data_IF_340212373173
#
_entry.id   IF_340212373173
#
_cell.length_a   1.000
_cell.length_b   1.000
_cell.length_c   1.000
_cell.angle_alpha   90.00
_cell.angle_beta   90.00
_cell.angle_gamma   90.00
#
_symmetry.space_group_name_H-M   'P 1'
#
loop_
_entity.id
_entity.type
_entity.pdbx_description
1 polymer ?
#
# COMPACT_ATOMS: atom_id res chain seq x y z
N UNK A 1 -21.24 27.09 -3.04
CA UNK A 1 -20.19 25.75 -2.56
C UNK A 1 -21.19 24.51 -3.11
N UNK A 2 -20.80 23.52 -3.35
CA UNK A 2 -21.11 22.37 -3.75
C UNK A 2 -19.94 21.15 -3.37
N UNK A 3 -20.62 20.27 -2.23
CA UNK A 3 -19.77 19.29 -1.89
C UNK A 3 -20.25 17.97 -1.72
N UNK A 4 -19.13 16.99 -2.60
CA UNK A 4 -19.77 15.76 -2.59
C UNK A 4 -18.60 14.91 -1.68
N UNK A 5 -19.22 14.10 -0.80
CA UNK A 5 -18.47 12.62 0.01
C UNK A 5 -19.23 11.21 -0.39
N UNK A 6 -18.40 10.48 -0.94
CA UNK A 6 -18.44 9.67 -0.71
C UNK A 6 -17.44 8.31 0.35
N UNK A 7 -18.32 7.74 0.55
CA UNK A 7 -17.76 6.05 1.27
C UNK A 7 -17.76 4.76 1.00
N UNK A 8 -16.99 4.58 0.24
CA UNK A 8 -16.90 3.08 -0.48
C UNK A 8 -16.56 1.78 0.25
N UNK A 9 -17.98 1.61 1.01
CA UNK A 9 -17.29 0.47 1.88
C UNK A 9 -17.37 -1.39 0.78
N UNK A 10 -17.37 -2.51 1.70
CA UNK A 10 -17.25 -3.60 0.97
C UNK A 10 -18.44 -4.12 0.61
N UNK A 11 -19.78 -3.52 0.73
CA UNK A 11 -21.26 -3.69 -0.11
C UNK A 11 -21.81 -2.81 -0.38
N UNK A 12 -21.45 -1.53 -0.16
CA UNK A 12 -22.60 -0.38 -0.22
C UNK A 12 -21.58 0.78 -0.52
N UNK A 13 -21.62 1.84 -1.26
CA UNK A 13 -21.33 2.99 -1.30
C UNK A 13 -21.99 4.25 -0.65
N UNK A 14 -21.82 4.83 0.49
CA UNK A 14 -22.92 5.86 0.74
C UNK A 14 -22.52 7.42 0.03
N UNK A 15 -23.52 8.22 -0.05
CA UNK A 15 -23.35 9.18 -0.92
C UNK A 15 -23.74 10.50 0.06
N UNK A 16 -23.01 11.64 0.14
CA UNK A 16 -23.82 12.73 0.60
C UNK A 16 -23.63 13.98 -0.45
N UNK A 17 -24.23 14.58 -0.63
CA UNK A 17 -24.14 15.99 -1.31
C UNK A 17 -24.64 17.14 -0.70
N UNK A 18 -23.86 17.96 -0.78
CA UNK A 18 -24.31 19.61 0.05
C UNK A 18 -24.22 20.79 -0.81
N UNK A 19 -25.83 21.08 -1.46
CA UNK A 19 -25.81 22.21 -1.78
C UNK A 19 -25.64 23.40 -1.49
N UNK A 20 -24.90 24.36 -1.46
CA UNK A 20 -24.77 25.47 -0.84
C UNK A 20 -24.60 26.79 -1.77
N UNK A 21 -24.82 26.71 -3.32
CA UNK A 21 -25.11 27.53 -3.91
C UNK A 21 -26.16 28.23 -4.02
N UNK A 22 -27.28 28.30 -3.52
CA UNK A 22 -28.96 28.81 -3.71
C UNK A 22 -29.46 29.23 -2.02
N UNK A 23 -28.55 29.85 -1.37
CA UNK A 23 -29.04 30.45 -0.20
C UNK A 23 -28.83 29.22 1.32
N UNK A 24 -29.91 28.71 1.94
CA UNK A 24 -29.71 27.52 2.81
C UNK A 24 -29.44 26.38 2.33
N UNK A 25 -28.57 25.65 2.85
CA UNK A 25 -28.04 24.41 2.36
C UNK A 25 -29.11 23.22 2.33
N UNK A 26 -28.83 22.63 1.47
CA UNK A 26 -29.74 21.31 0.72
C UNK A 26 -29.08 20.21 0.84
N UNK A 27 -29.61 18.76 1.78
CA UNK A 27 -28.26 17.84 1.69
C UNK A 27 -29.29 16.56 0.92
N UNK A 28 -28.55 16.20 0.31
CA UNK A 28 -28.79 15.12 -0.67
C UNK A 28 -28.11 13.65 -0.03
N UNK A 29 -28.89 12.41 0.27
CA UNK A 29 -28.07 11.24 0.73
C UNK A 29 -28.39 10.54 -0.15
N UNK A 30 -27.53 9.48 -0.59
CA UNK A 30 -27.75 8.23 -1.81
C UNK A 30 -26.85 6.90 -1.23
N UNK A 31 -27.63 5.74 -1.73
CA UNK A 31 -26.77 4.30 -1.39
C UNK A 31 -26.63 3.71 -2.18
N UNK A 32 -25.47 2.73 -3.17
CA UNK A 32 -25.30 2.15 -4.63
C UNK A 32 -24.47 1.25 -3.85
N UNK A 33 -25.44 -0.15 -4.32
CA UNK A 33 -24.50 -1.22 -3.69
C UNK A 33 -22.73 -0.75 -4.64
N UNK A 34 -22.26 -1.21 -3.92
CA UNK A 34 -20.61 -1.30 -4.20
C UNK A 34 -20.40 -2.86 -5.00
N UNK A 35 -19.94 -2.64 -6.35
CA UNK A 35 -19.99 -3.70 -7.50
C UNK A 35 -18.64 -4.45 -6.85
N UNK A 36 -18.95 -6.13 -7.21
CA UNK A 36 -18.05 -7.12 -6.22
C UNK A 36 -16.80 -6.64 -6.62
N UNK A 37 -15.91 -5.42 -7.52
CA UNK A 37 -14.38 -5.49 -7.90
C UNK A 37 -14.37 -3.97 -7.27
N UNK A 38 -15.36 -3.83 -6.21
CA UNK A 38 -14.51 -2.29 -5.42
C UNK A 38 -14.13 -1.58 -6.70
N UNK A 39 -15.21 -1.45 -7.92
CA UNK A 39 -15.13 -0.63 -8.84
C UNK A 39 -15.25 0.74 -8.77
N UNK A 40 -14.66 1.66 -9.67
CA UNK A 40 -14.87 3.21 -9.79
C UNK A 40 -16.14 3.66 -10.21
N UNK A 41 -16.45 2.75 -10.76
CA UNK A 41 -18.19 2.41 -11.53
C UNK A 41 -19.26 2.63 -11.11
N UNK A 42 -19.25 1.91 -9.57
CA UNK A 42 -20.13 1.91 -8.58
C UNK A 42 -20.02 3.46 -8.20
N UNK A 43 -19.26 4.58 -7.65
CA UNK A 43 -18.91 5.46 -7.21
C UNK A 43 -19.63 6.56 -8.94
N UNK A 44 -18.78 6.41 -9.41
CA UNK A 44 -19.75 7.10 -11.19
C UNK A 44 -20.91 7.10 -11.04
N UNK A 45 -21.84 5.67 -10.50
CA UNK A 45 -23.34 5.75 -10.74
C UNK A 45 -24.09 6.34 -10.03
N UNK A 46 -23.44 6.52 -8.30
CA UNK A 46 -23.53 7.05 -7.26
C UNK A 46 -23.86 8.63 -7.46
N UNK A 47 -22.73 9.11 -7.95
CA UNK A 47 -22.31 10.52 -8.40
C UNK A 47 -23.30 10.94 -9.56
N UNK A 48 -23.58 10.12 -10.37
CA UNK A 48 -24.36 10.85 -11.97
C UNK A 48 -26.72 10.55 -10.69
N UNK A 49 -26.28 9.53 -10.25
CA UNK A 49 -27.57 9.42 -9.22
C UNK A 49 -27.98 10.77 -8.40
N UNK A 50 -27.06 11.16 -7.31
CA UNK A 50 -27.11 12.11 -6.62
C UNK A 50 -27.14 13.48 -6.79
N UNK A 51 -26.49 13.64 -7.98
CA UNK A 51 -26.62 15.20 -8.91
C UNK A 51 -27.56 15.10 -9.62
N UNK A 52 -28.34 14.23 -10.16
CA UNK A 52 -29.94 14.20 -10.57
C UNK A 52 -30.89 14.30 -9.45
N UNK A 53 -30.51 14.11 -8.47
CA UNK A 53 -31.64 14.42 -7.60
C UNK A 53 -31.57 15.72 -7.02
N UNK A 54 -30.39 16.20 -6.85
CA UNK A 54 -30.24 17.60 -6.79
C UNK A 54 -30.73 18.58 -7.76
N UNK A 55 -30.47 18.14 -9.00
CA UNK A 55 -31.24 19.06 -9.93
C UNK A 55 -29.77 19.60 -10.99
N UNK A 56 -28.51 19.37 -10.92
CA UNK A 56 -27.25 19.69 -10.73
C UNK A 56 -26.52 18.30 -11.70
N UNK A 57 -25.91 19.23 -12.84
CA UNK A 57 -24.64 18.02 -13.85
C UNK A 57 -23.46 18.05 -12.64
N UNK A 58 -22.71 16.78 -13.12
CA UNK A 58 -21.56 16.35 -11.82
C UNK A 58 -20.47 17.21 -11.95
N UNK A 59 -20.48 17.74 -13.07
CA UNK A 59 -19.07 19.39 -13.04
C UNK A 59 -19.15 20.26 -12.67
N UNK A 60 -20.83 20.64 -11.94
CA UNK A 60 -20.85 21.41 -11.26
C UNK A 60 -20.96 20.72 -9.44
N UNK A 61 -20.25 20.29 -9.11
CA UNK A 61 -19.33 19.74 -7.93
C UNK A 61 -18.01 20.53 -7.52
N UNK A 62 -17.96 21.58 -6.63
CA UNK A 62 -17.04 22.09 -6.76
C UNK A 62 -15.52 21.41 -5.67
N UNK A 63 -16.64 20.31 -4.89
CA UNK A 63 -15.41 19.58 -4.39
C UNK A 63 -15.86 18.02 -3.77
N UNK A 64 -15.24 17.07 -4.05
CA UNK A 64 -15.35 15.94 -3.73
C UNK A 64 -14.19 14.98 -2.99
N UNK A 65 -15.10 14.49 -2.20
CA UNK A 65 -14.05 13.82 -0.99
C UNK A 65 -14.33 12.17 -1.03
N UNK A 66 -13.54 11.45 -0.69
CA UNK A 66 -13.65 9.72 -0.92
C UNK A 66 -12.80 9.10 0.54
N UNK A 67 -13.61 8.63 0.70
CA UNK A 67 -13.20 7.85 1.95
C UNK A 67 -13.63 6.05 1.01
N UNK A 68 -12.39 5.08 1.29
CA UNK A 68 -12.74 4.04 0.75
C UNK A 68 -11.80 2.70 1.49
N UNK A 69 -12.08 1.42 1.58
CA UNK A 69 -11.77 0.68 2.37
C UNK A 69 -11.10 -0.07 1.06
N UNK A 70 -10.78 -0.31 0.00
CA UNK A 70 -10.12 -0.99 -1.04
C UNK A 70 -8.95 -1.67 -0.32
N UNK A 71 -7.90 -1.02 0.27
CA UNK A 71 -6.93 -1.03 0.57
C UNK A 71 -6.85 -2.29 1.86
N UNK A 72 -7.97 -2.09 3.11
CA UNK A 72 -7.89 -3.18 3.99
C UNK A 72 -8.75 -4.33 3.34
N UNK A 73 -9.66 -4.45 2.33
CA UNK A 73 -9.94 -5.13 2.28
C UNK A 73 -9.10 -6.43 0.93
N UNK A 74 -8.44 -5.56 -0.03
CA UNK A 74 -6.99 -6.23 -0.16
C UNK A 74 -6.21 -7.45 1.09
N UNK A 75 -6.15 -6.58 2.07
CA UNK A 75 -5.27 -7.08 3.06
C UNK A 75 -6.29 -8.40 3.71
N UNK A 76 -7.75 -7.76 4.11
CA UNK A 76 -8.50 -9.05 4.53
C UNK A 76 -9.03 -10.59 3.72
N UNK A 77 -9.07 -9.76 2.83
CA UNK A 77 -8.97 -11.54 1.52
C UNK A 77 -8.15 -11.75 0.88
N UNK A 78 -6.75 -11.61 1.08
CA UNK A 78 -5.34 -11.64 0.80
C UNK A 78 -5.57 -11.30 -0.45
N UNK A 79 -6.06 -10.59 -1.45
CA UNK A 79 -6.16 -10.02 -2.86
C UNK A 79 -5.08 -8.64 -3.05
N UNK A 80 -4.21 -8.88 -2.29
CA UNK A 80 -3.17 -8.06 -2.59
C UNK A 80 -2.23 -8.46 -3.48
N UNK A 81 -1.27 -7.00 -4.53
CA UNK A 81 0.13 -7.40 -4.80
C UNK A 81 1.02 -8.72 -4.55
N UNK A 82 1.22 -9.27 -5.74
CA UNK A 82 3.11 -10.07 -5.59
C UNK A 82 3.88 -9.28 -5.24
N UNK A 83 4.28 -9.00 -3.80
CA UNK A 83 5.27 -8.17 -3.31
C UNK A 83 6.78 -8.84 -2.85
N UNK A 84 7.40 -8.14 -3.24
CA UNK A 84 8.50 -9.06 -2.82
C UNK A 84 9.15 -8.32 -1.56
N UNK A 85 9.88 -8.80 -0.50
CA UNK A 85 10.48 -8.16 0.43
C UNK A 85 12.03 -8.31 0.28
N UNK A 86 12.67 -7.30 0.24
CA UNK A 86 14.64 -7.01 0.56
C UNK A 86 14.60 -6.92 1.58
N UNK A 87 15.54 -7.30 2.66
CA UNK A 87 16.33 -7.54 3.42
C UNK A 87 17.46 -7.42 3.49
N UNK A 88 18.42 -6.88 4.96
CA UNK A 88 19.97 -7.23 5.21
C UNK A 88 19.78 -8.85 5.64
N UNK A 89 21.40 -9.34 5.01
CA UNK A 89 21.23 -10.94 5.42
C UNK A 89 21.08 -11.22 6.83
N UNK A 90 20.56 -12.37 7.29
CA UNK A 90 19.99 -12.62 8.45
C UNK A 90 18.54 -12.01 8.81
N UNK A 91 17.88 -11.45 8.04
CA UNK A 91 16.70 -10.71 8.25
C UNK A 91 15.71 -11.29 7.45
N UNK A 92 15.86 -12.38 6.51
CA UNK A 92 15.17 -12.79 5.73
C UNK A 92 13.28 -13.84 6.78
N UNK A 93 13.80 -13.95 7.52
CA UNK A 93 12.78 -14.11 8.83
C UNK A 93 11.95 -13.31 9.70
N UNK A 94 12.52 -12.02 9.52
CA UNK A 94 12.14 -10.63 10.04
C UNK A 94 10.34 -10.63 10.55
N UNK A 95 9.57 -11.17 9.45
CA UNK A 95 8.14 -11.32 9.14
C UNK A 95 7.23 -12.57 10.00
N UNK A 96 8.02 -13.28 9.83
CA UNK A 96 7.50 -14.57 9.94
C UNK A 96 7.65 -14.53 11.75
N UNK A 97 9.15 -14.04 12.63
CA UNK A 97 9.19 -13.64 13.69
C UNK A 97 8.69 -12.94 14.41
N UNK A 98 8.29 -12.08 13.47
CA UNK A 98 7.67 -10.70 14.33
C UNK A 98 8.10 -9.94 15.45
N UNK A 99 6.88 -9.67 16.59
CA UNK A 99 7.79 -8.96 17.31
C UNK A 99 7.75 -10.56 18.66
N UNK A 100 7.59 -11.01 18.00
CA UNK A 100 7.88 -12.88 19.32
C UNK A 100 6.54 -12.78 19.82
N UNK A 101 5.88 -12.01 19.80
CA UNK A 101 4.55 -12.43 20.99
C UNK A 101 3.94 -13.48 20.29
N UNK A 102 3.11 -14.49 21.26
CA UNK A 102 2.16 -15.51 20.97
C UNK A 102 0.85 -14.89 20.28
N UNK A 103 0.34 -15.17 20.22
CA UNK A 103 -1.35 -14.65 19.49
C UNK A 103 -1.85 -15.07 20.78
N UNK A 104 -1.73 -16.41 20.90
CA UNK A 104 -2.47 -17.37 22.27
C UNK A 104 -1.25 -17.71 23.70
N UNK A 105 -1.52 -17.35 24.43
CA UNK A 105 0.15 -17.43 25.28
C UNK A 105 -0.24 -18.76 26.08
N UNK A 106 -1.79 -19.23 26.02
CA UNK A 106 -2.07 -20.63 26.54
C UNK A 106 -2.09 -22.06 25.84
N UNK A 107 -2.15 -21.28 24.25
CA UNK A 107 -2.05 -22.56 23.51
C UNK A 107 -0.77 -23.07 23.24
N UNK A 108 -0.76 -24.50 23.06
CA UNK A 108 -0.01 -25.34 22.87
C UNK A 108 0.47 -24.90 21.63
N UNK A 109 -0.76 -24.72 20.45
CA UNK A 109 -0.30 -24.76 19.00
C UNK A 109 -0.68 -23.83 18.42
N UNK A 110 -0.34 -22.40 19.14
CA UNK A 110 -0.45 -21.46 18.64
C UNK A 110 -0.11 -20.95 17.35
N UNK A 111 -0.37 -20.72 16.09
CA UNK A 111 -0.36 -20.36 14.81
C UNK A 111 -0.22 -18.91 15.07
N UNK A 112 1.03 -18.34 14.07
CA UNK A 112 0.34 -16.41 13.90
C UNK A 112 0.17 -16.74 12.52
N UNK A 113 -0.78 -15.27 11.83
CA UNK A 113 -1.41 -15.20 10.91
C UNK A 113 -0.21 -14.80 9.94
N UNK A 114 -0.12 -15.88 9.12
CA UNK A 114 0.59 -15.47 7.62
C UNK A 114 1.09 -14.11 7.45
N UNK A 115 2.23 -13.86 6.93
CA UNK A 115 2.65 -12.86 6.31
C UNK A 115 2.07 -12.46 5.35
N UNK A 116 2.04 -11.28 4.81
CA UNK A 116 2.08 -10.99 3.58
C UNK A 116 2.50 -10.68 1.77
N UNK A 117 4.04 -11.43 2.59
CA UNK A 117 4.95 -11.06 2.26
C UNK A 117 5.77 -12.69 2.37
N UNK A 118 5.42 -13.90 2.25
CA UNK A 118 6.30 -15.09 2.66
C UNK A 118 7.69 -15.02 2.38
N UNK A 119 7.96 -15.41 3.23
CA UNK A 119 9.84 -16.54 3.40
C UNK A 119 9.93 -16.48 1.90
N UNK A 120 9.50 -17.07 1.07
CA UNK A 120 10.25 -17.61 0.19
C UNK A 120 9.63 -16.30 -1.40
N UNK A 121 9.31 -15.31 -0.82
CA UNK A 121 9.02 -14.22 -1.36
C UNK A 121 10.16 -13.05 -1.23
N UNK A 122 11.21 -13.39 -0.08
CA UNK A 122 11.87 -12.43 0.86
C UNK A 122 13.66 -13.02 0.25
N UNK A 123 14.08 -11.92 -0.42
CA UNK A 123 15.49 -11.83 -0.67
C UNK A 123 15.92 -10.75 0.28
N UNK A 124 17.40 -11.36 0.37
CA UNK A 124 18.73 -11.13 1.26
C UNK A 124 19.81 -10.26 0.74
N UNK A 125 20.23 -9.20 1.42
CA UNK A 125 21.28 -8.11 0.90
C UNK A 125 22.31 -8.35 1.62
N UNK A 126 23.69 -8.49 1.28
CA UNK A 126 25.00 -8.77 1.93
C UNK A 126 25.32 -7.10 2.14
N UNK A 127 25.07 -7.13 3.09
CA UNK A 127 25.47 -4.91 3.27
C UNK A 127 24.88 -5.18 5.36
N UNK A 128 25.54 -4.29 5.45
CA UNK A 128 25.19 -3.97 6.83
C UNK A 128 25.86 -2.30 7.43
N UNK A 129 24.64 -1.63 8.24
CA UNK A 129 25.03 -0.49 9.19
C UNK A 129 24.53 -0.93 10.23
N UNK A 130 25.19 -0.17 11.51
CA UNK A 130 25.16 -0.52 12.76
C UNK A 130 24.49 0.69 13.29
N UNK A 131 23.86 0.98 14.78
CA UNK A 131 23.07 1.79 14.64
C UNK A 131 23.73 3.47 15.39
N UNK A 132 24.30 3.56 14.59
CA UNK A 132 24.84 4.55 14.96
C UNK A 132 24.94 5.37 13.15
N UNK A 133 24.18 4.48 12.04
CA UNK A 133 24.57 4.28 10.78
C UNK A 133 25.78 4.28 10.27
N UNK A 134 26.82 3.79 11.02
CA UNK A 134 28.37 3.51 10.33
C UNK A 134 28.34 2.31 9.09
N UNK A 135 28.63 2.40 8.29
CA UNK A 135 29.22 1.16 7.21
C UNK A 135 29.74 -0.02 7.95
N UNK A 136 29.37 -1.02 8.71
CA UNK A 136 29.59 -2.41 9.52
C UNK A 136 30.27 -2.89 8.13
N UNK A 137 29.43 -3.74 6.86
CA UNK A 137 29.02 -4.60 5.57
C UNK A 137 28.95 -3.03 4.56
N UNK A 138 30.23 -3.10 3.69
CA UNK A 138 29.66 -2.29 2.57
C UNK A 138 28.88 -3.34 1.76
N UNK A 139 28.18 -2.30 0.63
CA UNK A 139 27.72 -3.19 -0.48
C UNK A 139 28.49 -3.06 -1.06
N UNK A 140 28.67 -4.11 -1.60
CA UNK A 140 29.91 -4.96 -2.40
C UNK A 140 29.00 -4.29 -4.22
N UNK A 141 30.46 -4.59 -4.80
CA UNK A 141 29.96 -4.35 -6.29
C UNK A 141 29.53 -5.29 -6.54
N UNK A 142 28.75 -5.16 -7.72
CA UNK A 142 27.51 -6.25 -8.33
C UNK A 142 26.20 -6.82 -7.47
N UNK A 143 27.11 -6.44 -6.08
CA UNK A 143 25.31 -7.17 -4.84
C UNK A 143 24.17 -6.71 -5.15
N UNK A 144 23.99 -5.34 -5.08
CA UNK A 144 22.49 -4.42 -5.82
C UNK A 144 21.85 -5.18 -6.95
N UNK A 145 22.97 -5.23 -8.07
CA UNK A 145 22.25 -6.04 -9.33
C UNK A 145 22.26 -7.92 -9.16
N UNK A 146 23.02 -8.12 -8.47
CA UNK A 146 22.58 -9.43 -7.94
C UNK A 146 21.23 -9.93 -7.38
N UNK A 147 20.55 -8.66 -6.18
CA UNK A 147 19.44 -9.01 -5.53
C UNK A 147 18.27 -8.23 -6.71
N UNK A 148 19.15 -7.53 -7.41
CA UNK A 148 17.97 -7.31 -8.80
C UNK A 148 17.39 -8.04 -9.64
N UNK A 149 18.21 -8.79 -9.70
CA UNK A 149 18.06 -10.18 -10.76
C UNK A 149 17.31 -11.55 -9.98
N UNK A 150 18.02 -11.46 -8.75
CA UNK A 150 16.71 -12.40 -7.71
C UNK A 150 15.62 -11.55 -7.90
N UNK A 151 14.95 -10.56 -7.57
CA UNK A 151 14.04 -9.75 -7.24
C UNK A 151 13.18 -10.17 -8.60
N UNK A 152 13.72 -9.76 -9.82
CA UNK A 152 13.14 -10.04 -10.76
C UNK A 152 12.52 -11.51 -11.45
N UNK A 153 13.31 -12.77 -10.86
CA UNK A 153 13.40 -13.70 -10.99
C UNK A 153 11.84 -14.51 -10.46
N UNK A 154 11.27 -13.16 -9.14
CA UNK A 154 10.45 -13.51 -8.55
C UNK A 154 8.65 -12.90 -9.13
N UNK A 155 9.35 -12.27 -10.07
CA UNK A 155 8.29 -11.41 -11.03
C UNK A 155 7.07 -10.80 -10.12
N UNK A 156 7.97 -9.49 -9.61
CA UNK A 156 6.88 -9.05 -8.37
C UNK A 156 5.70 -7.70 -9.47
N UNK A 157 4.99 -7.50 -8.61
CA UNK A 157 4.06 -6.23 -8.78
C UNK A 157 4.21 -4.90 -7.93
N UNK A 158 5.16 -5.30 -7.04
CA UNK A 158 5.73 -4.31 -6.24
C UNK A 158 6.86 -5.36 -5.58
N UNK A 159 7.80 -4.15 -4.76
CA UNK A 159 9.02 -4.27 -4.19
C UNK A 159 8.86 -3.84 -2.57
N UNK A 160 9.14 -4.09 -1.71
CA UNK A 160 9.17 -3.73 -0.35
C UNK A 160 10.96 -3.63 -0.21
N UNK A 161 11.92 -2.28 -0.04
CA UNK A 161 13.22 -2.83 0.43
C UNK A 161 13.60 -2.41 1.83
N UNK A 162 13.76 -3.10 2.76
CA UNK A 162 13.73 -3.03 4.28
C UNK A 162 15.04 -2.96 4.50
N UNK A 163 15.91 -2.44 5.00
CA UNK A 163 17.76 -2.57 5.44
C UNK A 163 17.66 -2.19 6.93
N UNK A 164 18.50 -2.96 7.46
CA UNK A 164 18.66 -2.65 8.82
C UNK A 164 19.13 -0.81 8.90
N UNK A 165 19.21 -0.17 10.26
CA UNK A 165 19.12 1.37 10.00
C UNK A 165 19.41 2.29 9.23
N UNK A 166 18.69 1.33 7.88
CA UNK A 166 18.60 2.59 6.76
C UNK A 166 17.59 3.88 7.42
N UNK A 167 16.80 3.78 7.89
CA UNK A 167 15.88 5.08 8.64
C UNK A 167 17.15 6.34 9.18
N UNK A 168 18.53 5.87 9.09
CA UNK A 168 19.85 6.60 9.34
C UNK A 168 20.11 7.03 8.59
N UNK A 169 20.44 6.03 7.43
CA UNK A 169 21.39 6.59 6.48
C UNK A 169 20.67 5.25 5.39
N UNK A 170 20.15 5.92 4.33
CA UNK A 170 19.12 5.25 3.18
C UNK A 170 20.41 4.73 2.35
N UNK A 171 21.36 5.55 2.07
CA UNK A 171 22.24 4.91 0.91
C UNK A 171 22.05 3.48 0.58
N UNK A 172 22.36 2.27 1.31
CA UNK A 172 22.20 1.00 0.69
C UNK A 172 21.08 0.77 0.07
N UNK A 173 19.74 1.06 0.77
CA UNK A 173 18.55 1.39 0.25
C UNK A 173 18.04 1.35 -1.17
N UNK A 174 18.87 2.58 -1.41
CA UNK A 174 18.59 3.78 -2.31
C UNK A 174 19.33 3.33 -3.67
N UNK A 175 20.88 2.69 -3.35
CA UNK A 175 21.41 1.59 -4.88
C UNK A 175 20.46 0.13 -4.96
N UNK A 176 19.91 0.08 -3.95
CA UNK A 176 19.42 -1.27 -4.20
C UNK A 176 18.06 -0.94 -4.87
N UNK A 177 17.42 -0.30 -4.65
CA UNK A 177 16.19 0.58 -5.45
C UNK A 177 16.90 0.79 -6.92
N UNK A 178 17.98 1.62 -6.86
CA UNK A 178 18.40 2.01 -8.13
C UNK A 178 18.57 0.86 -9.22
N UNK A 179 18.93 -0.15 -8.83
CA UNK A 179 19.42 -1.32 -9.43
C UNK A 179 18.07 -2.33 -9.81
N UNK A 180 17.18 -2.37 -8.69
CA UNK A 180 15.76 -3.12 -9.50
C UNK A 180 15.00 -2.46 -10.15
N UNK A 181 14.78 -0.96 -10.02
CA UNK A 181 14.34 -0.05 -10.48
C UNK A 181 14.42 -0.04 -12.28
N UNK A 182 16.09 -0.37 -12.70
CA UNK A 182 16.68 -0.56 -14.10
C UNK A 182 16.32 -1.82 -14.87
N UNK A 183 16.09 -2.81 -14.14
CA UNK A 183 15.70 -4.01 -14.35
C UNK A 183 14.56 -3.98 -14.44
N UNK A 184 13.23 -3.47 -13.39
CA UNK A 184 12.02 -3.56 -13.21
C UNK A 184 11.44 -2.05 -13.23
N UNK A 185 11.06 -1.75 -14.98
CA UNK A 185 10.76 -0.08 -15.00
C UNK A 185 9.47 0.61 -14.49
N UNK A 186 8.87 -0.59 -14.36
CA UNK A 186 7.02 -0.49 -14.00
C UNK A 186 6.84 -1.11 -12.85
N UNK A 187 7.55 -1.20 -12.02
CA UNK A 187 7.55 -2.12 -10.69
C UNK A 187 7.39 -1.04 -9.48
N UNK A 188 6.49 -0.84 -8.83
CA UNK A 188 6.65 0.68 -7.40
C UNK A 188 7.73 -0.15 -6.06
N UNK A 189 8.70 0.61 -5.84
CA UNK A 189 9.37 -0.16 -4.88
C UNK A 189 9.29 1.36 -4.01
N UNK A 190 8.97 0.25 -2.87
CA UNK A 190 8.61 0.85 -1.26
C UNK A 190 10.08 0.79 -0.26
N UNK A 191 10.38 2.05 -0.48
CA UNK A 191 11.68 2.03 1.06
C UNK A 191 11.46 2.57 1.93
N UNK A 192 11.63 1.26 2.91
CA UNK A 192 11.95 1.57 4.48
C UNK A 192 11.81 3.06 5.58
N UNK A 193 13.12 3.45 4.53
CA UNK A 193 13.71 4.64 5.03
C UNK A 193 12.59 5.88 4.78
N UNK A 194 11.81 5.49 3.84
CA UNK A 194 10.69 6.48 3.07
C UNK A 194 9.02 5.95 3.87
N UNK A 195 8.54 4.87 4.03
CA UNK A 195 7.57 4.52 4.18
C UNK A 195 7.17 4.67 5.85
N UNK A 196 7.88 4.03 6.77
CA UNK A 196 8.42 4.23 8.02
C UNK A 196 9.68 3.99 8.47
N UNK A 197 10.09 5.70 9.02
CA UNK A 197 11.77 5.93 9.24
C UNK A 197 11.50 5.74 10.96
N UNK A 198 11.39 4.33 11.48
CA UNK A 198 11.75 4.11 12.76
C UNK A 198 12.38 3.44 13.51
N UNK A 199 12.90 3.06 14.41
CA UNK A 199 13.55 2.05 15.09
C UNK A 199 12.95 0.76 14.94
N UNK A 200 12.99 -0.26 15.09
CA UNK A 200 12.70 -1.59 15.16
C UNK A 200 12.30 -2.56 13.80
N UNK A 201 13.09 -3.24 13.45
CA UNK A 201 13.46 -3.79 12.18
C UNK A 201 11.36 -4.36 12.00
N UNK A 202 11.02 -5.13 12.47
CA UNK A 202 9.44 -5.90 12.16
C UNK A 202 9.05 -4.75 12.13
N UNK A 203 8.56 -3.57 12.71
CA UNK A 203 7.29 -2.84 12.56
C UNK A 203 7.38 -2.46 11.45
N UNK A 204 8.71 -1.64 10.73
CA UNK A 204 9.32 -1.38 9.98
C UNK A 204 8.71 -2.34 8.90
N UNK A 205 9.72 -3.33 8.81
CA UNK A 205 9.43 -3.96 7.44
C UNK A 205 8.35 -4.58 7.29
N UNK A 206 7.19 -4.41 8.24
CA UNK A 206 5.99 -5.36 7.94
C UNK A 206 5.47 -4.17 7.45
N UNK A 207 5.17 -2.90 7.77
CA UNK A 207 4.79 -1.34 7.33
C UNK A 207 4.99 -1.06 5.65
N UNK A 208 6.56 -1.72 5.21
CA UNK A 208 7.11 -1.62 4.19
C UNK A 208 6.19 -2.66 3.28
N UNK A 209 6.19 -4.05 3.86
CA UNK A 209 5.72 -4.96 3.26
C UNK A 209 4.09 -4.62 2.75
N UNK A 210 3.34 -4.16 3.82
CA UNK A 210 2.21 -4.04 3.55
C UNK A 210 1.81 -2.76 2.78
N UNK A 211 2.64 -1.69 2.44
CA UNK A 211 2.24 -0.70 1.57
C UNK A 211 2.90 -1.63 0.16
N UNK A 212 3.46 -2.14 0.15
CA UNK A 212 4.23 -2.95 -1.36
C UNK A 212 2.86 -3.98 -1.63
N UNK A 213 1.98 -4.31 -0.39
CA UNK A 213 1.18 -5.16 -1.04
C UNK A 213 -0.17 -4.73 -1.11
N UNK A 214 -0.67 -3.38 -1.13
CA UNK A 214 -1.83 -2.38 -0.90
C UNK A 214 -1.60 -1.64 -1.82
N UNK A 215 -0.80 -1.05 -2.24
CA UNK A 215 -0.83 0.27 -3.00
C UNK A 215 -0.84 0.09 -4.29
N UNK A 216 -0.37 -0.89 -5.18
CA UNK A 216 -0.58 -1.13 -6.29
C UNK A 216 -2.15 -1.58 -6.58
N UNK A 217 -2.84 -2.07 -5.59
CA UNK A 217 -4.09 -1.75 -5.31
C UNK A 217 -5.20 -0.67 -5.40
N UNK A 218 -4.44 0.12 -4.31
CA UNK A 218 -4.93 0.98 -4.58
C UNK A 218 -4.76 2.34 -5.40
N UNK A 219 -3.79 2.09 -6.19
CA UNK A 219 -3.37 3.01 -7.14
C UNK A 219 -3.88 2.46 -8.31
N UNK A 220 -4.36 1.40 -8.97
CA UNK A 220 -5.45 0.89 -9.76
C UNK A 220 -6.89 1.58 -9.52
N UNK A 221 -7.09 1.15 -8.44
CA UNK A 221 -8.38 1.99 -7.96
C UNK A 221 -8.31 3.52 -8.42
N UNK A 222 -7.53 4.28 -7.74
CA UNK A 222 -7.53 5.82 -7.79
C UNK A 222 -7.63 6.10 -9.46
N UNK A 223 -6.42 5.75 -10.11
CA UNK A 223 -6.04 6.13 -11.45
C UNK A 223 -7.64 5.64 -12.45
N UNK A 224 -8.38 4.33 -12.48
CA UNK A 224 -9.54 4.34 -12.41
C UNK A 224 -10.92 5.58 -12.16
N UNK A 225 -10.61 6.22 -10.77
CA UNK A 225 -11.50 6.75 -10.78
C UNK A 225 -11.59 8.14 -11.18
N UNK A 226 -10.28 8.58 -11.16
CA UNK A 226 -9.82 10.05 -12.23
C UNK A 226 -10.19 9.45 -13.41
N UNK A 227 -10.16 8.70 -14.42
CA UNK A 227 -10.09 8.52 -15.56
C UNK A 227 -11.83 8.30 -16.13
N UNK A 228 -12.63 8.41 -14.67
CA UNK A 228 -13.89 8.39 -14.75
C UNK A 228 -15.20 9.30 -14.49
N UNK A 229 -14.09 10.71 -13.81
CA UNK A 229 -14.39 11.60 -13.39
C UNK A 229 -14.39 12.74 -14.06
N UNK A 230 -12.72 12.43 -15.40
CA UNK A 230 -12.61 13.83 -15.99
C UNK A 230 -13.12 13.54 -17.32
#
# INVERSE_FOLDING_TARGET
MRYLAADVGGTFTDLVLVDGAAGAPRVFIDKVPSQATGSAAGVEEGIRRIAGQAGIAPGEIDLFVHGFTVGTNAFLTRSGARAVLVVTEGFRDVLTIGDQRRPDIYALTAEKPAPVVPRSRTVAVKERLDAFGKVVTPLAEGEAERVAAAVAALEPEAVAVCLTFSYLDPRHEGAVAAAIGRRLQNVPIYLSSRVNPQIEEFPRANTTAVAAYAGPVIDRYIERLEQNLT
#
